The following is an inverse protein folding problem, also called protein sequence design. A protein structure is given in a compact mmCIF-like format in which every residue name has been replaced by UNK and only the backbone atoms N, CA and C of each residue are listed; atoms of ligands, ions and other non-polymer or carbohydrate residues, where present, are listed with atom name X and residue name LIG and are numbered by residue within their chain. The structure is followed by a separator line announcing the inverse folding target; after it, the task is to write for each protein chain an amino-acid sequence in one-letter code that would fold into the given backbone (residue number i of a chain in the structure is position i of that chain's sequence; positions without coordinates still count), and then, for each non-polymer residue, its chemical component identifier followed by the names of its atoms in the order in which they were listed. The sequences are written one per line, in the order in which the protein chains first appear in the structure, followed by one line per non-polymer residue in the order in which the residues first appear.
data_IF_309887924346
#
_entry.id   IF_309887924346
#
_cell.length_a   1.000
_cell.length_b   1.000
_cell.length_c   1.000
_cell.angle_alpha   90.00
_cell.angle_beta   90.00
_cell.angle_gamma   90.00
#
_symmetry.space_group_name_H-M   'P 1'
#
loop_
_entity.id
_entity.type
_entity.pdbx_description
1 polymer ?
#
# COMPACT_ATOMS: atom_id res chain seq x y z
N UNK A 1 53.84 1.68 39.79
CA UNK A 1 52.78 2.03 38.16
C UNK A 1 52.32 0.79 38.48
N UNK A 2 51.62 0.11 38.84
CA UNK A 2 50.58 -0.86 38.79
C UNK A 2 49.48 -1.10 38.05
N UNK A 3 49.18 -1.00 36.71
CA UNK A 3 47.72 -1.34 35.80
C UNK A 3 47.37 -2.67 36.34
N UNK A 4 46.21 -2.78 36.63
CA UNK A 4 45.07 -4.05 36.84
C UNK A 4 44.32 -3.92 35.77
N UNK A 5 44.53 -5.06 34.89
CA UNK A 5 44.10 -5.44 33.96
C UNK A 5 42.65 -5.93 34.31
N UNK A 6 41.39 -5.61 33.79
CA UNK A 6 40.26 -5.84 34.49
C UNK A 6 39.60 -6.25 33.08
N UNK A 7 39.61 -7.60 32.76
CA UNK A 7 38.69 -8.59 32.20
C UNK A 7 37.08 -8.04 32.13
N UNK A 8 36.74 -7.93 30.81
CA UNK A 8 35.22 -7.48 31.01
C UNK A 8 34.96 -8.89 30.11
N UNK A 9 33.83 -9.38 30.75
CA UNK A 9 33.26 -10.73 30.66
C UNK A 9 32.17 -10.17 29.36
N UNK A 10 32.52 -11.28 28.52
CA UNK A 10 31.49 -11.06 27.13
C UNK A 10 30.22 -11.77 27.88
N UNK A 11 29.31 -10.26 27.17
CA UNK A 11 28.21 -10.26 27.77
C UNK A 11 27.35 -10.72 26.11
N UNK A 12 26.68 -12.31 26.61
CA UNK A 12 26.13 -12.81 25.32
C UNK A 12 24.63 -11.93 25.38
N UNK A 13 24.61 -10.61 24.53
CA UNK A 13 23.42 -10.00 24.42
C UNK A 13 22.20 -10.82 23.41
N UNK A 14 21.47 -11.69 23.81
CA UNK A 14 20.82 -12.49 22.45
C UNK A 14 19.79 -11.04 22.59
N UNK A 15 20.23 -10.63 21.63
CA UNK A 15 19.18 -9.82 20.94
C UNK A 15 17.60 -10.30 20.37
N UNK A 16 16.98 -10.08 20.83
CA UNK A 16 15.54 -10.42 20.75
C UNK A 16 15.48 -9.79 18.73
N UNK A 17 15.22 -10.67 17.96
CA UNK A 17 14.81 -10.38 16.48
C UNK A 17 13.53 -9.77 16.80
N UNK A 18 13.43 -8.27 16.72
CA UNK A 18 12.19 -7.39 17.13
C UNK A 18 11.62 -8.10 15.20
N UNK A 19 10.77 -8.95 15.41
CA UNK A 19 9.79 -9.30 14.45
C UNK A 19 9.10 -7.88 14.40
N UNK A 20 9.81 -7.21 13.28
CA UNK A 20 9.05 -5.95 12.52
C UNK A 20 7.74 -6.09 11.99
N UNK A 21 6.59 -6.45 12.92
CA UNK A 21 5.57 -6.43 12.01
C UNK A 21 5.29 -5.13 11.48
N UNK A 22 5.54 -5.25 9.34
CA UNK A 22 5.29 -4.21 9.43
C UNK A 22 4.23 -4.33 8.97
N UNK A 23 3.32 -3.07 9.49
CA UNK A 23 2.19 -2.96 9.64
C UNK A 23 1.98 -2.20 8.25
N UNK A 24 1.01 -2.88 7.25
CA UNK A 24 0.34 -2.80 6.08
C UNK A 24 -0.52 -1.90 6.42
N UNK A 25 -1.06 -0.49 5.11
CA UNK A 25 -2.17 0.09 5.10
C UNK A 25 -2.61 0.03 3.83
N UNK A 26 -3.45 0.28 3.50
CA UNK A 26 -5.14 -0.20 2.58
C UNK A 26 -4.96 1.01 2.02
N UNK A 27 -5.01 2.05 1.01
CA UNK A 27 -5.42 3.35 0.77
C UNK A 27 -5.85 3.21 -0.90
N UNK A 28 -7.62 3.21 -0.76
CA UNK A 28 -8.29 2.53 -2.07
C UNK A 28 -8.59 4.55 -2.80
N UNK A 29 -8.10 4.69 -3.90
CA UNK A 29 -8.00 6.53 -4.78
C UNK A 29 -9.26 6.04 -5.50
N UNK A 30 -10.53 6.63 -5.20
CA UNK A 30 -11.57 6.59 -6.09
C UNK A 30 -12.51 7.80 -6.13
N UNK A 31 -12.47 8.21 -7.30
CA UNK A 31 -13.51 10.06 -7.00
C UNK A 31 -15.11 9.69 -7.08
N UNK A 32 -15.31 8.37 -7.53
CA UNK A 32 -16.40 7.70 -7.45
C UNK A 32 -16.70 6.79 -6.44
N UNK A 33 -15.88 6.79 -5.36
CA UNK A 33 -16.09 5.69 -4.17
C UNK A 33 -17.62 5.97 -3.23
N UNK A 34 -18.60 4.95 -4.01
CA UNK A 34 -19.98 4.97 -3.68
C UNK A 34 -19.64 3.17 -2.56
N UNK A 35 -19.85 4.02 -0.91
CA UNK A 35 -20.02 2.94 -0.18
C UNK A 35 -21.36 2.34 -0.34
N UNK A 36 -22.53 2.88 -1.15
CA UNK A 36 -24.15 2.13 -1.40
C UNK A 36 -23.94 1.15 -2.50
N UNK A 37 -22.88 1.14 -3.07
CA UNK A 37 -22.48 -0.08 -3.85
C UNK A 37 -22.16 -1.39 -3.59
N UNK A 38 -22.68 -2.22 -3.48
CA UNK A 38 -22.76 -3.67 -3.42
C UNK A 38 -21.18 -4.39 -3.55
N UNK A 39 -20.78 -4.19 -4.54
CA UNK A 39 -19.71 -4.34 -5.42
C UNK A 39 -18.54 -3.77 -4.78
N UNK A 40 -18.40 -2.42 -4.04
CA UNK A 40 -17.49 -1.76 -3.48
C UNK A 40 -17.54 -2.54 -2.37
N UNK A 41 -18.67 -2.42 -1.56
CA UNK A 41 -18.99 -2.96 0.15
C UNK A 41 -18.21 -4.66 -0.03
N UNK A 42 -18.57 -5.36 -1.23
CA UNK A 42 -18.09 -6.43 -1.05
C UNK A 42 -16.42 -6.86 -1.20
N UNK A 43 -15.94 -5.93 -2.02
CA UNK A 43 -14.78 -5.71 -2.11
C UNK A 43 -13.87 -4.77 -0.71
N UNK A 44 -14.57 -3.97 -0.18
CA UNK A 44 -14.04 -3.55 0.66
C UNK A 44 -13.91 -4.14 2.39
N UNK A 45 -15.37 -5.02 2.34
CA UNK A 45 -15.56 -5.93 3.19
C UNK A 45 -14.41 -7.11 3.31
N UNK A 46 -13.81 -7.94 1.89
CA UNK A 46 -12.64 -8.88 1.82
C UNK A 46 -11.20 -8.20 2.10
N UNK A 47 -11.12 -6.99 1.92
CA UNK A 47 -9.67 -5.88 2.31
C UNK A 47 -10.08 -6.14 3.50
N UNK A 48 -10.85 -5.77 4.41
CA UNK A 48 -10.92 -5.12 6.17
C UNK A 48 -10.43 -6.66 6.53
N UNK A 49 -10.60 -7.88 5.90
CA UNK A 49 -10.14 -9.14 6.20
C UNK A 49 -8.71 -9.41 6.46
N UNK A 50 -8.05 -8.22 5.47
CA UNK A 50 -6.54 -8.85 5.25
C UNK A 50 -5.70 -7.65 5.52
N UNK A 51 -5.60 -6.46 5.30
CA UNK A 51 -5.31 -5.59 6.17
C UNK A 51 -6.08 -4.78 7.59
N UNK A 52 -5.51 -4.10 8.40
CA UNK A 52 -5.98 -3.54 9.46
C UNK A 52 -6.19 -2.07 9.40
N UNK A 53 -6.10 -1.68 8.42
CA UNK A 53 -6.72 0.11 8.49
C UNK A 53 -6.65 -0.16 6.80
N UNK A 54 -7.97 0.77 6.42
CA UNK A 54 -8.44 0.72 5.14
C UNK A 54 -8.31 2.71 4.74
N UNK A 55 -7.89 3.51 4.61
CA UNK A 55 -7.91 4.64 3.62
C UNK A 55 -8.75 5.30 3.06
N UNK A 56 -10.03 5.69 2.45
CA UNK A 56 -10.83 6.05 1.34
C UNK A 56 -10.32 7.28 1.59
N UNK A 57 -9.65 7.69 -0.14
CA UNK A 57 -8.84 8.35 -0.73
C UNK A 57 -10.22 9.21 -2.15
N UNK A 58 -10.47 9.98 -2.35
CA UNK A 58 -11.54 10.27 -3.07
C UNK A 58 -10.81 11.48 -4.59
N UNK A 59 -9.05 12.11 -3.86
CA UNK A 59 -8.46 12.81 -4.73
C UNK A 59 -7.06 12.19 -4.63
N UNK A 60 -6.14 12.93 -5.65
CA UNK A 60 -4.88 12.62 -5.94
C UNK A 60 -3.76 13.11 -4.41
N UNK A 61 -4.36 14.16 -4.01
CA UNK A 61 -4.20 15.10 -3.03
C UNK A 61 -4.07 14.80 -1.71
N UNK A 62 -5.29 14.04 -1.53
CA UNK A 62 -5.39 13.38 -0.34
C UNK A 62 -4.32 12.10 -0.29
N UNK A 63 -4.46 11.20 -1.20
CA UNK A 63 -3.80 10.23 -1.55
C UNK A 63 -1.86 10.22 -0.83
N UNK A 64 -1.31 11.44 -1.74
CA UNK A 64 -0.38 12.07 -1.11
C UNK A 64 0.00 12.24 0.20
N UNK A 65 -0.93 13.10 0.83
CA UNK A 65 -0.79 13.30 1.80
C UNK A 65 -0.67 12.09 2.68
N UNK A 66 -1.47 11.28 2.67
CA UNK A 66 -1.57 10.20 3.65
C UNK A 66 0.13 9.57 3.28
N UNK A 67 0.47 9.42 2.28
CA UNK A 67 1.62 8.52 1.80
C UNK A 67 2.64 9.16 2.73
N UNK A 68 2.93 10.67 2.75
CA UNK A 68 4.09 11.70 2.90
C UNK A 68 3.73 11.59 4.61
N UNK A 69 2.19 11.43 5.28
CA UNK A 69 2.36 11.43 6.85
C UNK A 69 2.90 10.00 7.35
N UNK A 70 3.12 9.15 6.53
CA UNK A 70 3.20 7.69 6.84
C UNK A 70 4.96 7.59 7.07
N UNK A 71 5.20 7.07 8.32
CA UNK A 71 6.83 7.44 8.10
C UNK A 71 7.94 5.91 7.98
N UNK A 72 7.70 4.54 8.64
CA UNK A 72 8.07 3.62 8.48
C UNK A 72 6.96 1.86 8.04
N UNK A 73 5.84 2.43 7.95
CA UNK A 73 4.72 2.18 7.30
C UNK A 73 4.93 1.60 5.99
N UNK A 74 4.17 0.87 5.20
CA UNK A 74 4.40 0.93 4.13
C UNK A 74 2.42 0.53 3.15
N UNK A 75 1.83 0.97 2.54
CA UNK A 75 1.03 1.09 1.82
C UNK A 75 0.73 0.03 0.77
N UNK A 76 -0.58 -0.68 0.39
CA UNK A 76 -0.72 -0.87 -1.16
C UNK A 76 -2.00 0.30 -0.89
N UNK A 77 -1.73 0.49 -2.69
CA UNK A 77 -2.79 1.44 -3.03
C UNK A 77 -3.36 1.06 -3.94
N UNK A 78 -4.66 0.78 -3.74
CA UNK A 78 -5.80 0.61 -4.73
C UNK A 78 -6.70 1.76 -5.78
N UNK A 79 -6.55 2.37 -7.03
CA UNK A 79 -6.93 2.62 -7.45
C UNK A 79 -7.63 2.68 -8.75
N UNK A 80 -8.61 3.30 -9.18
CA UNK A 80 -9.46 3.33 -10.75
C UNK A 80 -8.60 3.46 -12.01
N UNK A 81 -8.74 2.69 -12.80
CA UNK A 81 -7.88 2.59 -14.18
C UNK A 81 -7.51 4.43 -14.80
N UNK A 82 -9.01 4.95 -14.38
CA UNK A 82 -8.94 6.20 -14.65
C UNK A 82 -7.73 7.92 -13.97
N UNK A 83 -7.89 6.82 -12.93
CA UNK A 83 -7.04 8.21 -11.80
C UNK A 83 -5.68 7.25 -11.66
N UNK A 84 -5.54 5.99 -12.20
CA UNK A 84 -4.49 5.45 -12.09
C UNK A 84 -3.37 5.94 -12.61
N UNK A 85 -3.91 6.41 -13.91
CA UNK A 85 -2.91 6.97 -14.93
C UNK A 85 -2.25 7.76 -14.80
N UNK A 86 -3.10 8.87 -13.28
CA UNK A 86 -2.45 10.21 -13.33
C UNK A 86 -1.87 9.99 -11.26
N UNK A 87 -2.51 9.08 -10.90
CA UNK A 87 -1.83 8.95 -9.51
C UNK A 87 -0.32 8.38 -9.61
N UNK A 88 -0.37 6.85 -10.45
CA UNK A 88 0.43 5.90 -9.89
C UNK A 88 2.43 7.13 -10.54
N UNK A 89 2.31 7.58 -11.36
CA UNK A 89 3.56 8.74 -11.95
C UNK A 89 4.09 9.23 -10.57
N UNK A 90 2.84 9.76 -9.69
CA UNK A 90 3.29 10.98 -8.94
C UNK A 90 3.54 9.42 -7.70
N UNK A 91 3.41 9.00 -7.56
CA UNK A 91 3.37 7.79 -5.93
C UNK A 91 4.52 6.65 -6.12
N UNK A 92 5.00 6.17 -8.00
CA UNK A 92 5.76 5.05 -7.83
C UNK A 92 6.88 5.38 -7.00
N UNK A 93 7.55 6.35 -7.14
CA UNK A 93 8.89 6.49 -6.23
C UNK A 93 9.06 6.52 -4.88
N UNK A 94 7.65 6.61 -4.55
CA UNK A 94 7.26 7.16 -3.23
C UNK A 94 7.69 5.50 -2.60
N UNK A 95 8.58 5.70 -1.23
CA UNK A 95 9.11 4.31 -0.75
C UNK A 95 8.10 3.68 0.36
N UNK A 96 7.01 4.58 0.51
CA UNK A 96 6.09 3.93 1.60
C UNK A 96 5.13 3.22 0.51
N UNK A 97 5.29 3.07 -0.73
CA UNK A 97 4.07 2.49 -1.10
C UNK A 97 4.81 1.01 -1.78
N UNK A 98 4.37 0.21 -1.59
CA UNK A 98 4.82 -1.57 -1.43
C UNK A 98 4.14 -2.24 -2.99
N UNK A 99 3.39 -1.70 -2.89
CA UNK A 99 2.33 -2.25 -4.49
C UNK A 99 1.18 -0.96 -4.56
N UNK A 100 0.91 -1.30 -6.09
CA UNK A 100 -0.23 -0.72 -6.64
C UNK A 100 -1.58 -1.76 -7.13
N UNK A 101 -2.47 -1.53 -7.08
CA UNK A 101 -3.60 -2.32 -7.83
C UNK A 101 -4.43 -1.62 -8.17
N UNK A 102 -4.46 -1.79 -9.53
CA UNK A 102 -5.61 -0.95 -10.64
C UNK A 102 -6.71 -1.75 -10.55
N UNK A 103 -7.60 -0.85 -10.61
CA UNK A 103 -9.12 -1.28 -10.76
C UNK A 103 -9.99 -0.88 -11.80
N UNK A 104 -10.34 -1.22 -12.81
CA UNK A 104 -11.24 -1.08 -13.71
C UNK A 104 -12.14 -1.84 -14.55
N UNK A 105 -13.08 -0.96 -15.17
CA UNK A 105 -14.17 -2.52 -15.86
C UNK A 105 -13.60 -2.74 -17.63
N UNK A 106 -12.17 -1.61 -17.96
CA UNK A 106 -11.83 -2.10 -18.96
C UNK A 106 -10.49 -2.47 -19.05
N UNK A 107 -10.20 -3.36 -19.03
CA UNK A 107 -9.18 -4.29 -18.51
C UNK A 107 -7.84 -3.93 -19.51
N UNK A 108 -7.99 -4.04 -20.72
CA UNK A 108 -7.40 -3.58 -21.68
C UNK A 108 -6.65 -2.87 -22.62
N UNK A 109 -7.55 -1.60 -21.91
CA UNK A 109 -6.76 -0.29 -22.12
C UNK A 109 -5.76 0.03 -20.96
N UNK A 110 -6.28 -0.63 -19.85
CA UNK A 110 -5.20 -0.31 -18.51
C UNK A 110 -3.84 -1.12 -18.36
N UNK A 111 -4.30 -2.53 -18.61
CA UNK A 111 -2.73 -3.24 -18.71
C UNK A 111 -1.81 -2.61 -19.76
N UNK A 112 -1.70 -2.04 -20.83
CA UNK A 112 -0.77 -1.32 -21.01
C UNK A 112 0.39 -0.40 -20.85
N UNK A 113 -0.53 0.58 -20.13
CA UNK A 113 0.56 1.34 -19.06
C UNK A 113 0.76 1.00 -17.72
N UNK A 114 -0.15 0.11 -17.63
CA UNK A 114 0.54 -0.80 -16.47
C UNK A 114 1.69 -1.35 -16.18
N UNK A 115 1.97 -2.16 -16.61
CA UNK A 115 2.93 -3.08 -17.29
C UNK A 115 4.29 -1.84 -17.49
N UNK A 116 3.91 -0.35 -17.58
CA UNK A 116 5.64 0.47 -17.78
C UNK A 116 5.84 0.72 -16.02
N UNK A 117 5.02 0.38 -15.30
CA UNK A 117 5.50 0.66 -13.70
C UNK A 117 5.70 -0.56 -13.11
N UNK A 118 6.81 -0.66 -12.50
CA UNK A 118 7.18 -2.43 -11.47
C UNK A 118 6.16 -2.22 -10.22
N UNK A 119 5.76 -1.32 -10.13
CA UNK A 119 4.71 -1.39 -8.59
C UNK A 119 3.67 -1.52 -8.58
N UNK A 120 3.19 -2.20 -9.88
CA UNK A 120 1.77 -1.79 -10.12
C UNK A 120 1.85 -3.84 -10.57
N UNK A 121 1.19 -3.96 -9.26
CA UNK A 121 0.98 -5.97 -9.26
C UNK A 121 0.24 -6.43 -10.00
N UNK A 122 -0.83 -5.86 -10.58
CA UNK A 122 -1.82 -5.76 -11.84
C UNK A 122 -2.73 -4.96 -11.98
N UNK A 123 -3.85 -5.26 -13.13
CA UNK A 123 -5.12 -4.78 -13.24
C UNK A 123 -6.16 -5.48 -13.39
N UNK A 124 -7.54 -5.73 -12.50
CA UNK A 124 -8.53 -6.02 -12.08
C UNK A 124 -9.61 -5.49 -12.17
N UNK A 125 -10.66 -6.48 -12.65
CA UNK A 125 -11.79 -6.07 -13.35
C UNK A 125 -13.04 -6.28 -11.97
N UNK A 126 -13.80 -5.83 -11.71
CA UNK A 126 -14.90 -6.19 -11.01
C UNK A 126 -15.75 -6.96 -11.74
N UNK A 127 -16.77 -8.56 -11.35
CA UNK A 127 -17.23 -8.98 -12.45
C UNK A 127 -18.80 -8.34 -12.41
N UNK A 128 -19.10 -7.92 -13.44
CA UNK A 128 -20.56 -7.39 -13.38
C UNK A 128 -21.54 -8.66 -13.95
N UNK A 129 -21.92 -9.11 -12.84
CA UNK A 129 -22.96 -10.47 -13.53
C UNK A 129 -23.89 -9.33 -14.07
N UNK A 130 -24.34 -9.64 -15.44
CA UNK A 130 -25.10 -9.09 -16.19
C UNK A 130 -26.81 -9.62 -16.05
#
# INVERSE_FOLDING_TARGET
MNAVAISSAASNTIQPRRHIVQNYMLIWVDANINEANEDCQNTLTQLRNVVNEINLCTTLAQCIGILNDMDDEKAFVICSGALGQHLVPEIHRMAQVHAIYVFCGNKALHEQWAKEWPKVEGVFISKCHS
#
